data_IF_854826597129
#
_entry.id   IF_854826597129
#
_cell.length_a   1.000
_cell.length_b   1.000
_cell.length_c   1.000
_cell.angle_alpha   90.00
_cell.angle_beta   90.00
_cell.angle_gamma   90.00
#
_symmetry.space_group_name_H-M   'P 1'
#
loop_
_entity.id
_entity.type
_entity.pdbx_description
1 polymer ?
#
# COMPACT_ATOMS: atom_id res chain seq x y z
N UNK A 1 -28.37 27.51 -0.09
CA UNK A 1 -27.35 27.37 -0.53
C UNK A 1 -26.36 26.13 0.12
N UNK A 2 -26.27 24.68 -0.11
CA UNK A 2 -24.70 23.98 0.41
C UNK A 2 -23.95 24.76 -0.03
N UNK A 3 -22.65 24.51 0.97
CA UNK A 3 -21.53 24.74 0.12
C UNK A 3 -21.04 23.27 -0.36
N UNK A 4 -21.17 22.99 -1.67
CA UNK A 4 -20.38 22.17 -2.67
C UNK A 4 -18.85 22.18 -2.14
N UNK A 5 -18.32 21.80 -1.50
CA UNK A 5 -16.84 21.28 -1.78
C UNK A 5 -16.95 20.33 -2.80
N UNK A 6 -16.46 20.37 -3.66
CA UNK A 6 -16.36 19.73 -5.09
C UNK A 6 -15.23 18.85 -4.61
N UNK A 7 -14.93 17.87 -3.58
CA UNK A 7 -14.08 16.83 -3.68
C UNK A 7 -14.47 16.46 -5.17
N UNK A 8 -13.31 16.30 -6.11
CA UNK A 8 -12.64 15.32 -7.57
C UNK A 8 -13.64 14.02 -6.89
N UNK A 9 -14.13 13.45 -6.95
CA UNK A 9 -15.42 12.42 -6.73
C UNK A 9 -14.58 10.98 -7.54
N UNK A 10 -12.96 10.62 -7.05
CA UNK A 10 -12.95 9.51 -7.21
C UNK A 10 -13.73 8.45 -6.71
N UNK A 11 -13.86 7.43 -7.34
CA UNK A 11 -15.13 6.55 -7.41
C UNK A 11 -15.04 5.67 -5.88
N UNK A 12 -15.84 6.21 -5.07
CA UNK A 12 -15.35 5.51 -3.59
C UNK A 12 -15.62 3.98 -3.98
N UNK A 13 -14.51 2.88 -3.35
CA UNK A 13 -15.20 1.84 -3.69
C UNK A 13 -15.71 1.59 -2.09
N UNK A 14 -15.34 1.73 -0.51
CA UNK A 14 -16.48 1.92 0.12
C UNK A 14 -15.93 3.22 1.63
N UNK A 15 -17.60 3.27 1.69
CA UNK A 15 -17.74 4.59 2.92
C UNK A 15 -18.14 3.52 4.05
N UNK A 16 -17.61 4.36 5.17
CA UNK A 16 -18.29 4.15 6.53
C UNK A 16 -17.77 4.42 7.57
N UNK A 17 -17.59 3.74 8.83
CA UNK A 17 -16.81 3.91 10.31
C UNK A 17 -16.01 3.17 10.42
N UNK A 18 -15.02 3.62 10.81
CA UNK A 18 -13.57 3.02 11.38
C UNK A 18 -13.27 3.64 12.64
N UNK A 19 -12.36 3.39 13.27
CA UNK A 19 -11.77 3.31 14.59
C UNK A 19 -10.27 3.75 14.57
N UNK A 20 -9.52 4.82 14.23
CA UNK A 20 -7.99 4.54 14.10
C UNK A 20 -7.25 5.41 15.92
N UNK A 21 -6.24 4.33 16.20
CA UNK A 21 -5.50 4.78 16.90
C UNK A 21 -4.66 5.88 17.01
N UNK A 22 -4.80 6.70 18.11
CA UNK A 22 -4.30 7.86 18.12
C UNK A 22 -2.82 7.73 18.78
N UNK A 23 -2.00 8.68 18.20
CA UNK A 23 -0.58 8.51 18.85
C UNK A 23 -0.04 9.14 20.16
N UNK A 24 -1.00 9.58 20.71
CA UNK A 24 -1.15 10.57 21.80
C UNK A 24 -0.23 9.69 23.30
N UNK A 25 -0.34 10.13 24.38
CA UNK A 25 -0.30 9.26 25.58
C UNK A 25 -1.31 8.24 26.35
N UNK A 26 -2.60 8.91 25.87
CA UNK A 26 -3.67 7.59 26.31
C UNK A 26 -3.94 6.77 25.02
N UNK A 27 -3.43 6.55 23.99
CA UNK A 27 -3.61 5.83 22.74
C UNK A 27 -4.62 5.11 22.32
N UNK A 28 -6.05 6.04 22.62
CA UNK A 28 -7.19 6.08 22.63
C UNK A 28 -7.78 5.99 21.10
N UNK A 29 -9.07 4.96 20.74
CA UNK A 29 -9.44 5.03 18.95
C UNK A 29 -10.59 5.69 18.94
N UNK A 30 -10.23 6.28 18.12
CA UNK A 30 -11.26 7.83 17.70
C UNK A 30 -11.66 6.93 15.95
N UNK A 31 -13.57 7.13 16.60
CA UNK A 31 -14.45 7.13 15.58
C UNK A 31 -13.79 8.10 14.35
N UNK A 32 -13.87 7.43 12.79
CA UNK A 32 -13.41 8.25 11.75
C UNK A 32 -14.92 7.84 10.77
N UNK A 33 -15.29 9.02 10.05
CA UNK A 33 -16.02 8.34 8.43
C UNK A 33 -14.74 7.94 7.99
N UNK A 34 -14.69 7.08 6.91
CA UNK A 34 -13.35 6.78 6.24
C UNK A 34 -14.28 6.20 4.84
N UNK A 35 -13.09 7.07 3.46
CA UNK A 35 -13.86 6.53 2.20
C UNK A 35 -12.92 6.03 2.04
N UNK A 36 -13.01 4.83 1.42
CA UNK A 36 -11.55 4.15 0.58
C UNK A 36 -12.20 4.64 -0.88
N UNK A 37 -10.91 4.84 -1.39
CA UNK A 37 -10.85 4.60 -2.89
C UNK A 37 -10.31 3.80 -3.78
N UNK A 38 -9.69 3.99 -4.61
CA UNK A 38 -8.81 3.00 -6.24
C UNK A 38 -6.99 3.39 -5.39
N UNK A 39 -7.21 4.80 -5.00
CA UNK A 39 -5.49 5.60 -4.89
C UNK A 39 -5.57 5.58 -3.02
N UNK A 40 -6.44 5.27 -2.08
CA UNK A 40 -6.11 5.51 -0.78
C UNK A 40 -7.25 5.30 0.06
N UNK A 41 -7.14 6.42 1.00
CA UNK A 41 -8.37 6.15 2.20
C UNK A 41 -8.02 7.74 2.64
N UNK A 42 -9.52 8.18 3.05
CA UNK A 42 -9.61 9.56 3.40
C UNK A 42 -10.69 9.74 5.04
N UNK A 43 -10.20 9.99 5.49
CA UNK A 43 -10.50 9.95 7.23
C UNK A 43 -10.86 11.15 7.47
N UNK A 44 -12.21 11.44 7.61
CA UNK A 44 -12.95 12.24 8.23
C UNK A 44 -13.45 12.49 9.86
N UNK A 45 -12.71 13.65 10.66
CA UNK A 45 -13.54 13.72 11.67
C UNK A 45 -15.09 13.30 11.71
N UNK A 46 -15.14 12.32 12.87
CA UNK A 46 -16.80 12.02 13.20
C UNK A 46 -17.12 13.34 14.03
N UNK A 47 -17.60 14.21 14.00
CA UNK A 47 -18.13 15.04 14.97
C UNK A 47 -19.02 14.42 16.38
N UNK A 48 -18.12 13.72 16.81
CA UNK A 48 -18.62 12.92 18.59
C UNK A 48 -17.89 14.32 19.38
N UNK A 49 -19.42 15.00 19.86
CA UNK A 49 -18.68 16.08 20.99
C UNK A 49 -17.64 15.30 22.06
N UNK A 50 -16.95 16.36 22.30
CA UNK A 50 -16.58 16.11 23.58
C UNK A 50 -17.61 15.47 24.12
N UNK A 51 -16.70 14.34 25.04
CA UNK A 51 -17.91 13.80 25.90
C UNK A 51 -18.20 14.88 27.35
N UNK A 52 -20.28 13.96 27.06
CA UNK A 52 -20.85 15.08 28.56
C UNK A 52 -19.74 15.09 29.97
N UNK A 53 -18.83 16.10 30.14
CA UNK A 53 -18.99 16.14 31.37
C UNK A 53 -19.91 17.54 31.48
N UNK A 54 -20.68 17.61 32.30
CA UNK A 54 -21.51 18.65 32.74
C UNK A 54 -20.47 20.19 33.11
N UNK A 55 -20.96 20.43 31.90
CA UNK A 55 -20.59 22.24 32.42
C UNK A 55 -22.53 23.38 33.09
N UNK A 56 -22.86 22.81 33.91
CA UNK A 56 -23.43 23.78 34.56
C UNK A 56 -23.63 24.85 33.77
N UNK A 57 -25.01 26.00 33.90
CA UNK A 57 -25.37 26.88 33.05
C UNK A 57 -24.16 27.97 33.19
N UNK A 58 -23.77 28.90 32.71
CA UNK A 58 -23.04 30.05 32.74
C UNK A 58 -23.65 31.11 31.34
N UNK A 59 -24.47 31.34 32.21
CA UNK A 59 -25.44 32.87 31.02
C UNK A 59 -24.35 33.67 31.49
N UNK A 60 -23.31 34.30 30.12
CA UNK A 60 -22.84 35.17 30.18
C UNK A 60 -23.12 36.30 29.11
N UNK A 61 -23.44 37.44 29.08
CA UNK A 61 -23.73 38.79 28.22
C UNK A 61 -22.41 38.95 27.46
N UNK A 62 -22.14 39.33 26.30
CA UNK A 62 -21.10 39.60 25.92
C UNK A 62 -20.48 39.33 24.64
N UNK A 63 -20.97 40.47 23.21
CA UNK A 63 -20.27 40.65 22.17
C UNK A 63 -18.95 39.57 21.97
N UNK A 64 -18.82 38.82 21.10
CA UNK A 64 -17.33 38.30 21.18
C UNK A 64 -17.41 37.23 19.94
N UNK A 65 -16.85 37.29 18.77
CA UNK A 65 -16.17 36.93 17.76
C UNK A 65 -16.30 35.10 17.85
N UNK A 66 -17.48 34.61 17.27
CA UNK A 66 -17.77 33.49 17.17
C UNK A 66 -16.32 32.96 16.18
N UNK A 67 -15.51 31.89 17.41
CA UNK A 67 -14.42 31.25 16.53
C UNK A 67 -15.38 29.91 16.14
N UNK A 68 -15.89 30.12 14.59
CA UNK A 68 -16.88 29.18 14.17
C UNK A 68 -15.55 27.80 13.88
N UNK A 69 -16.30 26.71 14.48
CA UNK A 69 -15.71 25.43 14.29
C UNK A 69 -15.18 24.91 12.81
N UNK A 70 -13.65 25.50 13.03
CA UNK A 70 -13.21 24.85 11.74
C UNK A 70 -12.85 23.35 11.64
N UNK A 71 -13.74 22.85 10.61
CA UNK A 71 -14.19 21.68 10.18
C UNK A 71 -12.91 21.37 9.96
N UNK A 72 -12.10 20.36 11.14
CA UNK A 72 -10.56 19.76 10.85
C UNK A 72 -10.63 19.04 9.54
N UNK A 73 -9.76 19.48 8.32
CA UNK A 73 -9.52 18.55 6.55
C UNK A 73 -9.39 17.79 7.14
N UNK A 74 -10.01 16.49 6.11
CA UNK A 74 -9.54 15.19 5.70
C UNK A 74 -8.67 14.50 6.16
N UNK A 75 -7.87 13.78 6.98
CA UNK A 75 -6.53 12.92 6.76
C UNK A 75 -6.25 11.86 5.45
N UNK A 76 -6.03 12.24 4.49
CA UNK A 76 -5.80 11.35 3.13
C UNK A 76 -4.39 10.47 3.56
N UNK A 77 -4.19 8.93 3.66
CA UNK A 77 -3.26 8.33 3.44
C UNK A 77 -3.48 7.64 2.21
N UNK A 78 -2.41 8.05 1.25
CA UNK A 78 -2.26 7.49 -0.28
C UNK A 78 -1.61 5.96 -0.39
N UNK A 79 -2.26 5.01 -1.33
CA UNK A 79 -1.35 4.27 -1.36
C UNK A 79 -0.14 4.23 -1.88
N UNK A 80 0.18 4.63 -2.57
CA UNK A 80 1.81 5.43 -2.35
C UNK A 80 2.85 5.59 -1.37
N UNK A 81 2.28 5.62 -0.82
CA UNK A 81 2.66 5.90 1.30
C UNK A 81 2.61 4.45 1.69
N UNK A 82 1.87 3.98 1.16
CA UNK A 82 1.74 2.66 2.35
C UNK A 82 2.83 1.64 1.55
N UNK A 83 3.25 1.00 2.75
CA UNK A 83 4.12 -0.08 2.18
C UNK A 83 3.57 -1.33 2.63
N UNK A 84 2.52 -1.79 3.92
CA UNK A 84 1.71 -3.48 3.89
C UNK A 84 0.77 -2.58 4.91
N UNK A 85 0.05 -3.75 4.96
CA UNK A 85 -1.67 -4.04 5.59
C UNK A 85 -1.02 -4.94 6.38
N UNK A 86 -1.05 -4.91 7.91
CA UNK A 86 -0.72 -6.30 8.58
C UNK A 86 -2.43 -6.45 9.29
N UNK A 87 -2.87 -7.68 9.14
CA UNK A 87 -4.17 -7.93 10.04
C UNK A 87 -3.41 -8.52 11.53
N UNK A 88 -3.49 -7.99 12.44
CA UNK A 88 -3.31 -7.91 13.60
C UNK A 88 -4.48 -8.38 14.69
N UNK A 89 -4.66 -9.72 14.87
CA UNK A 89 -5.56 -10.43 15.65
C UNK A 89 -7.16 -9.65 15.77
N UNK A 90 -7.82 -11.09 16.05
CA UNK A 90 -9.09 -10.75 16.08
C UNK A 90 -9.36 -10.94 17.33
N UNK A 91 -10.11 -9.82 18.38
CA UNK A 91 -10.57 -9.58 19.57
C UNK A 91 -12.32 -9.24 20.14
N UNK A 92 -12.81 -10.13 20.05
CA UNK A 92 -14.38 -10.29 20.61
C UNK A 92 -14.58 -9.75 19.06
N UNK A 93 -15.73 -8.51 19.48
CA UNK A 93 -16.58 -8.17 18.02
C UNK A 93 -15.31 -7.45 17.20
N UNK A 94 -14.04 -7.36 17.21
CA UNK A 94 -13.37 -6.44 16.66
C UNK A 94 -12.25 -7.14 16.12
N UNK A 95 -12.08 -6.33 14.40
CA UNK A 95 -10.52 -6.44 13.79
C UNK A 95 -9.87 -5.37 14.19
N UNK A 96 -8.69 -5.91 14.43
CA UNK A 96 -7.44 -4.85 14.42
C UNK A 96 -6.14 -4.84 13.64
N UNK A 97 -5.94 -4.00 12.72
CA UNK A 97 -5.07 -4.48 11.74
C UNK A 97 -3.98 -2.57 11.74
N UNK A 98 -2.83 -2.69 11.10
CA UNK A 98 -1.26 -1.43 11.47
C UNK A 98 -1.52 -1.58 9.45
N UNK A 99 -1.89 -0.10 9.33
CA UNK A 99 -1.30 -0.23 8.33
C UNK A 99 0.59 0.47 8.11
N UNK A 100 1.45 0.25 7.47
CA UNK A 100 2.71 0.62 7.55
C UNK A 100 3.26 1.22 6.42
N UNK A 101 3.15 2.46 6.55
CA UNK A 101 4.05 3.68 5.54
C UNK A 101 5.50 3.12 5.11
N UNK A 102 5.94 3.84 3.69
CA UNK A 102 6.83 3.80 3.32
C UNK A 102 7.69 4.28 4.28
N UNK A 103 6.97 5.36 5.40
CA UNK A 103 8.35 5.82 6.53
C UNK A 103 8.59 5.08 7.29
N UNK A 104 7.89 3.68 7.58
CA UNK A 104 7.91 3.03 8.77
C UNK A 104 7.33 3.72 10.24
N UNK A 105 5.92 4.38 9.23
CA UNK A 105 4.94 4.87 10.13
C UNK A 105 4.08 3.78 10.52
N UNK A 106 4.01 3.45 11.67
CA UNK A 106 2.29 2.78 11.99
C UNK A 106 1.44 3.43 11.69
N UNK A 107 0.13 2.75 11.67
CA UNK A 107 -0.85 3.32 12.08
C UNK A 107 -1.93 2.32 12.42
N UNK A 108 -2.43 2.20 13.46
CA UNK A 108 -3.55 1.10 13.83
C UNK A 108 -5.43 1.54 13.72
N UNK A 109 -5.96 0.45 13.33
CA UNK A 109 -6.93 0.54 12.94
C UNK A 109 -7.97 -0.58 13.76
N UNK A 110 -9.13 -0.16 13.83
CA UNK A 110 -9.87 -1.40 14.19
C UNK A 110 -11.40 -1.48 13.89
N UNK A 111 -12.13 -2.40 13.12
CA UNK A 111 -13.20 -1.94 12.65
C UNK A 111 -14.14 -3.34 13.10
N UNK A 112 -15.48 -3.54 13.53
CA UNK A 112 -16.08 -4.27 13.51
C UNK A 112 -16.03 -5.68 12.45
N UNK A 113 -16.16 -6.82 12.95
CA UNK A 113 -15.99 -8.26 11.91
C UNK A 113 -16.62 -8.03 10.74
N UNK A 114 -17.64 -7.65 11.00
CA UNK A 114 -19.11 -7.96 9.88
C UNK A 114 -18.40 -6.52 8.77
N UNK A 115 -17.73 -5.44 9.42
CA UNK A 115 -17.36 -4.82 8.15
C UNK A 115 -16.41 -4.65 7.21
N UNK A 116 -15.77 -5.90 7.25
CA UNK A 116 -14.59 -5.95 6.22
C UNK A 116 -13.49 -5.03 5.68
N UNK A 117 -13.66 -3.55 6.50
CA UNK A 117 -12.95 -3.08 6.13
C UNK A 117 -11.38 -3.39 5.50
N UNK A 118 -10.91 -4.48 6.60
CA UNK A 118 -9.24 -4.88 6.48
C UNK A 118 -9.11 -5.49 5.16
N UNK A 119 -10.13 -6.27 4.88
CA UNK A 119 -10.31 -6.93 3.70
C UNK A 119 -10.15 -6.27 2.19
N UNK A 120 -11.22 -5.28 2.29
CA UNK A 120 -11.83 -4.57 1.19
C UNK A 120 -10.02 -3.00 1.07
N UNK A 121 -9.53 -2.83 1.93
CA UNK A 121 -8.86 -2.10 2.10
C UNK A 121 -7.02 -2.90 1.39
N UNK A 122 -7.52 -4.19 1.42
CA UNK A 122 -5.92 -5.32 1.36
C UNK A 122 -6.06 -5.34 -0.14
N UNK A 123 -7.83 -5.61 -0.72
CA UNK A 123 -8.29 -5.56 -2.19
C UNK A 123 -7.50 -4.65 -2.68
N UNK A 124 -7.78 -3.25 -2.17
CA UNK A 124 -8.01 -2.07 -2.92
C UNK A 124 -6.83 -1.70 -3.30
N UNK A 125 -5.27 -1.84 -2.18
CA UNK A 125 -4.06 -1.69 -1.75
C UNK A 125 -3.26 -2.72 -2.98
N UNK A 126 -3.58 -3.97 -3.03
CA UNK A 126 -3.12 -5.10 -3.82
C UNK A 126 -3.20 -4.63 -5.49
N UNK A 127 -4.70 -4.03 -5.86
CA UNK A 127 -5.07 -3.38 -7.21
C UNK A 127 -3.84 -2.36 -7.43
N UNK A 128 -3.80 -1.09 -6.30
CA UNK A 128 -3.43 -0.06 -6.85
C UNK A 128 -1.53 -0.82 -7.17
N UNK A 129 -1.19 -1.34 -6.14
CA UNK A 129 0.55 -2.23 -6.77
C UNK A 129 0.70 -2.57 -7.88
N UNK A 130 -0.39 -3.56 -8.15
CA UNK A 130 -0.31 -4.50 -9.96
C UNK A 130 -0.54 -3.56 -10.82
N UNK A 131 -1.32 -2.06 -10.52
CA UNK A 131 -1.50 -1.14 -11.55
C UNK A 131 -0.15 -0.59 -11.52
N UNK A 132 0.93 0.08 -10.72
CA UNK A 132 2.01 0.38 -10.70
C UNK A 132 2.75 -0.59 -11.15
N UNK A 133 3.06 -1.61 -10.70
CA UNK A 133 3.74 -2.51 -11.23
C UNK A 133 3.74 -2.27 -12.92
N UNK A 134 2.45 -3.09 -13.24
CA UNK A 134 2.34 -3.25 -14.97
C UNK A 134 2.85 -1.59 -15.44
N UNK A 135 2.75 -0.64 -15.46
CA UNK A 135 3.31 0.48 -15.53
C UNK A 135 4.53 0.83 -15.65
N UNK A 136 5.08 0.57 -14.66
CA UNK A 136 6.59 0.81 -14.69
C UNK A 136 7.18 -0.30 -15.27
N UNK A 137 6.87 -1.66 -15.76
CA UNK A 137 7.22 -2.81 -16.79
C UNK A 137 7.35 -2.37 -18.08
N UNK A 138 6.24 -1.69 -18.64
CA UNK A 138 5.86 -1.06 -19.75
C UNK A 138 6.73 -0.14 -20.07
N UNK A 139 7.15 0.99 -18.92
CA UNK A 139 8.09 2.06 -19.15
C UNK A 139 9.44 1.47 -19.25
N UNK A 140 9.92 0.88 -18.44
CA UNK A 140 11.03 -0.22 -18.76
C UNK A 140 11.23 -0.55 -20.09
N UNK A 141 10.38 -1.29 -20.86
CA UNK A 141 10.37 -1.79 -21.98
C UNK A 141 10.29 -0.27 -23.22
N UNK A 142 9.59 0.21 -22.75
CA UNK A 142 9.96 1.45 -23.68
C UNK A 142 11.46 2.00 -23.54
N UNK A 143 11.60 2.14 -22.34
CA UNK A 143 13.26 3.04 -22.22
C UNK A 143 14.55 1.84 -23.06
N UNK A 144 14.21 0.68 -22.91
CA UNK A 144 15.06 -0.66 -23.22
C UNK A 144 14.64 -0.49 -24.94
N UNK A 145 13.96 0.05 -25.48
CA UNK A 145 13.47 0.02 -26.97
C UNK A 145 14.14 1.04 -27.29
N UNK A 146 14.04 2.46 -26.43
CA UNK A 146 14.80 3.27 -27.03
C UNK A 146 16.23 3.72 -27.23
N UNK A 147 17.09 2.65 -26.14
CA UNK A 147 18.15 2.35 -25.92
C UNK A 147 18.97 1.58 -27.34
N UNK A 148 17.60 0.57 -27.53
CA UNK A 148 17.79 0.00 -28.43
C UNK A 148 18.19 0.42 -29.58
N UNK A 149 17.70 1.56 -30.30
CA UNK A 149 17.65 2.09 -31.53
C UNK A 149 18.59 2.94 -31.33
N UNK A 150 19.32 3.66 -29.92
CA UNK A 150 20.42 4.28 -30.33
C UNK A 150 21.31 3.60 -30.51
N UNK A 151 21.56 2.67 -29.72
CA UNK A 151 23.22 1.50 -30.04
C UNK A 151 22.73 1.14 -31.58
N UNK A 152 21.73 0.80 -32.26
CA UNK A 152 21.65 0.22 -33.25
C UNK A 152 22.48 0.99 -34.64
N UNK A 153 22.67 2.80 -34.08
CA UNK A 153 23.03 3.77 -34.65
C UNK A 153 24.67 4.00 -34.62
N UNK A 154 25.54 3.11 -34.36
CA UNK A 154 27.03 3.17 -34.39
C UNK A 154 27.46 2.42 -35.59
N UNK A 155 26.79 1.65 -36.34
CA UNK A 155 26.79 1.35 -37.66
C UNK A 155 27.20 1.56 -38.92
N UNK A 156 26.63 2.53 -39.00
CA UNK A 156 26.26 3.15 -40.10
C UNK A 156 27.42 4.17 -41.58
N UNK A 157 28.56 3.86 -41.68
CA UNK A 157 29.51 4.53 -42.56
C UNK A 157 31.20 4.39 -42.05
N UNK A 158 30.99 2.99 -43.07
CA UNK A 158 32.45 2.74 -43.62
C UNK A 158 32.41 2.76 -45.45
N UNK A 159 32.64 4.05 -45.87
CA UNK A 159 32.45 4.13 -47.11
C UNK A 159 33.92 2.73 -47.76
N UNK A 160 33.35 1.86 -48.37
CA UNK A 160 34.42 1.31 -49.33
C UNK A 160 34.94 2.07 -50.73
N UNK A 161 36.59 2.29 -50.00
CA UNK A 161 36.99 1.96 -51.70
C UNK A 161 37.23 0.62 -52.02
N UNK A 162 37.10 0.24 -53.26
CA UNK A 162 37.27 -1.42 -53.41
C UNK A 162 39.03 -1.31 -53.38
N UNK A 163 39.57 -2.03 -53.83
CA UNK A 163 40.88 -2.56 -54.51
C UNK A 163 40.69 -3.72 -54.71
N UNK A 164 41.01 -3.95 -56.12
CA UNK A 164 41.64 -5.30 -56.98
C UNK A 164 41.97 -6.35 -56.93
N UNK A 165 41.65 -7.43 -57.02
CA UNK A 165 42.74 -8.35 -57.68
C UNK A 165 43.56 -9.74 -56.71
N UNK A 166 43.52 -10.95 -57.25
CA UNK A 166 44.38 -12.15 -56.84
C UNK A 166 43.95 -13.10 -56.92
N UNK A 167 43.00 -14.09 -57.46
CA UNK A 167 42.50 -15.00 -57.30
C UNK A 167 43.21 -15.98 -56.61
N UNK A 168 43.24 -17.56 -56.26
CA UNK A 168 43.60 -18.51 -55.48
C UNK A 168 42.45 -19.51 -54.78
N UNK A 169 42.82 -21.00 -55.98
CA UNK A 169 41.81 -21.75 -55.78
C UNK A 169 43.15 -22.82 -54.62
N UNK A 170 42.22 -23.23 -53.32
CA UNK A 170 42.95 -24.48 -52.52
C UNK A 170 41.66 -24.85 -51.58
N UNK A 171 41.59 -26.04 -51.61
CA UNK A 171 40.82 -27.24 -50.56
C UNK A 171 41.97 -27.37 -49.57
N UNK A 172 41.12 -27.54 -48.29
CA UNK A 172 41.15 -28.65 -47.21
C UNK A 172 40.24 -28.41 -46.20
N UNK A 173 39.38 -29.53 -45.66
CA UNK A 173 39.21 -29.48 -45.13
C UNK A 173 39.48 -29.98 -43.43
N UNK A 174 38.85 -29.79 -41.69
CA UNK A 174 38.50 -30.00 -41.18
C UNK A 174 38.96 -29.44 -39.93
N UNK A 175 38.00 -28.92 -39.06
CA UNK A 175 38.43 -29.09 -37.46
C UNK A 175 38.07 -27.87 -36.60
N UNK A 176 37.15 -28.42 -35.10
CA UNK A 176 37.48 -27.42 -34.00
C UNK A 176 36.61 -26.62 -34.28
N UNK A 177 35.97 -26.15 -33.15
CA UNK A 177 35.37 -27.07 -31.97
C UNK A 177 35.79 -25.84 -30.88
N UNK A 178 35.11 -25.30 -30.22
CA UNK A 178 34.76 -24.10 -29.36
C UNK A 178 33.19 -23.84 -29.36
N UNK A 179 32.31 -23.81 -28.34
CA UNK A 179 32.48 -23.57 -26.83
C UNK A 179 31.41 -22.69 -26.63
N UNK A 180 29.85 -22.68 -26.68
CA UNK A 180 29.05 -21.55 -26.27
C UNK A 180 28.52 -21.63 -25.21
N UNK A 181 28.56 -21.77 -24.03
CA UNK A 181 28.16 -21.71 -22.83
C UNK A 181 27.63 -20.05 -22.84
N UNK A 182 26.45 -19.69 -23.55
CA UNK A 182 25.93 -18.28 -23.39
C UNK A 182 24.85 -18.54 -21.86
N UNK A 183 25.34 -17.99 -20.10
CA UNK A 183 24.10 -17.93 -19.53
C UNK A 183 23.18 -17.44 -19.35
N UNK A 184 21.80 -18.64 -18.78
CA UNK A 184 21.27 -18.29 -18.52
C UNK A 184 21.06 -17.53 -17.21
N UNK A 185 20.77 -16.17 -17.38
CA UNK A 185 20.59 -15.32 -16.43
C UNK A 185 19.21 -15.36 -15.59
N UNK A 186 19.14 -16.69 -14.50
CA UNK A 186 18.18 -16.54 -13.57
C UNK A 186 18.15 -15.07 -12.50
N UNK A 187 17.20 -14.60 -13.14
CA UNK A 187 16.66 -13.07 -12.09
C UNK A 187 15.77 -13.93 -11.51
N UNK A 188 16.13 -14.40 -9.61
CA UNK A 188 15.10 -15.14 -8.70
C UNK A 188 14.26 -14.28 -8.30
N UNK A 189 13.20 -14.54 -8.74
CA UNK A 189 11.78 -14.18 -8.51
C UNK A 189 11.60 -14.75 -7.04
N UNK A 190 11.65 -13.90 -5.62
CA UNK A 190 11.44 -14.69 -4.64
C UNK A 190 9.86 -14.94 -4.51
N UNK A 191 9.97 -16.53 -4.46
CA UNK A 191 8.78 -17.13 -4.16
C UNK A 191 7.87 -16.05 -3.35
N UNK A 192 6.46 -16.09 -4.03
CA UNK A 192 5.42 -16.08 -3.14
C UNK A 192 4.74 -17.41 -2.41
N UNK A 193 5.69 -18.07 -1.96
CA UNK A 193 4.37 -19.43 -1.47
C UNK A 193 3.38 -19.46 -0.21
N UNK A 194 2.29 -19.74 -0.78
CA UNK A 194 1.08 -19.42 0.05
C UNK A 194 0.74 -20.94 1.03
N UNK A 195 0.19 -20.00 2.18
CA UNK A 195 -0.73 -21.25 3.08
C UNK A 195 -0.45 -22.41 3.09
N UNK A 196 -1.05 -22.34 4.28
CA UNK A 196 -1.60 -24.28 5.20
C UNK A 196 -0.22 -25.29 6.07
N UNK A 197 0.25 -24.55 7.25
CA UNK A 197 -0.52 -25.37 8.80
C UNK A 197 0.19 -26.00 9.67
N UNK A 198 0.10 -26.58 11.01
CA UNK A 198 -0.91 -26.26 11.68
C UNK A 198 -0.31 -26.40 13.01
N UNK A 199 -0.15 -26.48 14.00
CA UNK A 199 -0.86 -27.26 15.87
C UNK A 199 0.36 -26.37 16.59
N UNK A 200 -0.36 -26.03 17.37
CA UNK A 200 0.06 -26.36 19.12
C UNK A 200 1.08 -26.08 20.02
N UNK A 201 0.84 -24.61 20.60
CA UNK A 201 1.48 -24.25 21.52
C UNK A 201 0.33 -23.79 22.83
N UNK A 202 0.77 -24.63 23.67
CA UNK A 202 -0.21 -24.68 25.22
C UNK A 202 0.45 -23.41 26.00
N UNK A 203 -0.48 -22.16 26.02
CA UNK A 203 -0.22 -21.38 26.97
C UNK A 203 -0.78 -21.77 28.17
N UNK A 204 -0.54 -21.66 29.33
CA UNK A 204 -1.15 -22.16 30.91
C UNK A 204 -1.89 -20.94 31.22
N UNK A 205 -2.83 -20.49 31.45
CA UNK A 205 -3.89 -19.55 32.28
C UNK A 205 -3.59 -20.15 33.77
N UNK A 206 -3.03 -19.11 34.75
CA UNK A 206 -3.91 -19.43 36.15
C UNK A 206 -4.74 -19.52 36.58
N UNK A 207 -4.60 -20.88 37.29
CA UNK A 207 -6.61 -21.34 37.68
C UNK A 207 -6.72 -19.99 39.20
N UNK A 208 -7.98 -19.17 39.00
CA UNK A 208 -8.15 -18.89 40.25
C UNK A 208 -8.56 -20.20 41.01
N UNK A 209 -8.70 -19.67 42.02
CA UNK A 209 -9.50 -21.23 43.01
C UNK A 209 -10.64 -20.25 43.47
N UNK A 210 -11.78 -20.61 42.99
CA UNK A 210 -13.24 -20.18 43.48
C UNK A 210 -13.22 -21.17 44.93
N UNK A 211 -13.19 -20.56 46.03
CA UNK A 211 -13.55 -20.71 47.75
C UNK A 211 -15.52 -21.66 46.93
N UNK A 212 -14.94 -22.48 47.45
CA UNK A 212 -16.51 -23.35 47.96
C UNK A 212 -16.79 -22.99 49.51
N UNK A 213 -17.88 -23.10 50.18
CA UNK A 213 -17.71 -23.28 51.56
C UNK A 213 -18.51 -24.52 51.92
N UNK A 214 -18.17 -25.14 53.31
CA UNK A 214 -18.82 -26.25 53.28
C UNK A 214 -18.23 -26.77 54.49
#
# INVERSE_FOLDING_TARGET
MRPHCEIVQEEALKEGEIEKRSDGFLQQWKKKRCVLTSDGLMLFPCDSGSASSGSIISVSHGDGVGHGNRRKAPKSLRFDAVKTLDCVDRKGRFVYFTIVTASNREIDFRCLEDTTWSAEITLALVGFKNRQALRDRDQKKMLAARVAVERGDDGGRINGRGRDGGGGVGGGDRGGGFGGRGGVGGGVWAEGAAVAGPVGGLYHAPQQQRHRSG
#
